data_IF_513577396309
#
_entry.id   IF_513577396309
#
_cell.length_a   1.000
_cell.length_b   1.000
_cell.length_c   1.000
_cell.angle_alpha   90.00
_cell.angle_beta   90.00
_cell.angle_gamma   90.00
#
_symmetry.space_group_name_H-M   'P 1'
#
loop_
_entity.id
_entity.type
_entity.pdbx_description
1 polymer ?
#
# COMPACT_ATOMS: atom_id res chain seq x y z
N UNK A 1 5.48 13.66 -15.17
CA UNK A 1 6.52 12.54 -14.47
C UNK A 1 6.19 12.99 -12.79
N UNK A 2 5.73 12.12 -12.21
CA UNK A 2 4.85 12.35 -10.72
C UNK A 2 6.23 11.34 -9.60
N UNK A 3 6.51 12.60 -8.78
CA UNK A 3 7.43 11.78 -8.10
C UNK A 3 6.73 11.18 -6.66
N UNK A 4 7.55 9.87 -6.74
CA UNK A 4 7.16 8.94 -5.92
C UNK A 4 7.26 9.41 -4.66
N UNK A 5 6.43 9.32 -3.39
CA UNK A 5 6.38 9.33 -2.12
C UNK A 5 7.12 8.31 -1.58
N UNK A 6 7.90 8.71 -0.73
CA UNK A 6 9.27 7.98 0.33
C UNK A 6 7.81 6.86 1.52
N UNK A 7 8.41 5.91 1.96
CA UNK A 7 8.00 5.49 3.14
C UNK A 7 6.97 6.22 4.42
N UNK A 8 7.64 7.27 4.58
CA UNK A 8 7.64 7.83 5.81
C UNK A 8 6.63 9.37 5.01
N UNK A 9 6.54 9.89 4.18
CA UNK A 9 5.70 10.67 3.09
C UNK A 9 4.20 9.72 2.91
N UNK A 10 4.45 8.66 2.94
CA UNK A 10 3.50 8.16 2.41
C UNK A 10 2.58 7.81 3.71
N UNK A 11 3.08 6.99 4.63
CA UNK A 11 2.98 6.97 6.05
C UNK A 11 1.91 8.13 6.74
N UNK A 12 2.67 9.09 6.79
CA UNK A 12 1.92 11.01 7.06
C UNK A 12 0.40 10.95 6.27
N UNK A 13 0.98 10.75 4.88
CA UNK A 13 -0.42 11.39 3.92
C UNK A 13 -1.62 10.11 4.44
N UNK A 14 -1.49 9.25 4.36
CA UNK A 14 -1.92 7.95 4.39
C UNK A 14 -2.77 8.18 6.10
N UNK A 15 -2.42 8.34 7.05
CA UNK A 15 -3.14 8.99 8.39
C UNK A 15 -3.73 9.63 8.93
N UNK A 16 -3.31 10.75 7.78
CA UNK A 16 -4.16 12.55 7.60
C UNK A 16 -5.57 12.23 7.06
N UNK A 17 -5.24 11.16 6.00
CA UNK A 17 -6.66 10.54 5.09
C UNK A 17 -7.60 10.17 6.14
N UNK A 18 -7.26 9.27 7.04
CA UNK A 18 -7.76 8.62 7.62
C UNK A 18 -8.53 9.35 8.79
N UNK A 19 -7.91 10.09 9.06
CA UNK A 19 -8.42 11.37 10.40
C UNK A 19 -9.47 11.77 10.07
N UNK A 20 -8.82 12.42 8.73
CA UNK A 20 -10.54 13.54 7.55
C UNK A 20 -11.32 12.46 7.30
N UNK A 21 -10.78 11.37 7.22
CA UNK A 21 -12.56 10.34 6.86
C UNK A 21 -13.21 10.18 8.20
N UNK A 22 -12.45 10.02 9.25
CA UNK A 22 -13.67 9.51 10.81
C UNK A 22 -13.87 11.11 11.23
N UNK A 23 -13.48 12.26 10.74
CA UNK A 23 -13.88 13.61 11.00
C UNK A 23 -14.86 13.77 10.36
N UNK A 24 -15.21 13.24 8.96
CA UNK A 24 -16.68 13.63 7.89
C UNK A 24 -17.23 12.26 8.68
N UNK A 25 -17.02 11.09 8.82
CA UNK A 25 -18.18 10.36 9.67
C UNK A 25 -18.65 10.41 10.44
N UNK A 26 -18.09 11.41 11.89
CA UNK A 26 -19.31 11.82 12.76
C UNK A 26 -19.77 12.70 12.64
N UNK A 27 -20.14 13.65 11.32
CA UNK A 27 -21.07 13.99 10.93
C UNK A 27 -22.59 13.40 10.11
N UNK A 28 -22.19 12.04 9.84
CA UNK A 28 -23.04 11.27 9.06
C UNK A 28 -23.45 10.22 9.44
N UNK A 29 -24.90 10.73 10.24
CA UNK A 29 -25.91 9.18 11.14
C UNK A 29 -27.39 8.95 10.33
N UNK A 30 -27.65 7.84 10.36
CA UNK A 30 -28.95 7.82 10.51
C UNK A 30 -29.96 9.37 11.07
N UNK A 31 -30.60 9.89 9.91
CA UNK A 31 -31.72 10.71 10.24
C UNK A 31 -33.19 9.93 10.28
N UNK A 32 -34.25 10.96 10.04
CA UNK A 32 -35.37 10.28 9.99
C UNK A 32 -35.38 10.09 8.20
N UNK A 33 -36.51 9.55 7.83
CA UNK A 33 -37.50 9.50 6.60
C UNK A 33 -36.21 8.71 6.08
N UNK A 34 -35.42 8.10 6.37
CA UNK A 34 -34.12 7.35 5.33
C UNK A 34 -33.07 7.87 5.04
N UNK A 35 -32.94 9.40 5.86
CA UNK A 35 -31.96 10.15 5.27
C UNK A 35 -30.84 10.13 6.13
N UNK A 36 -29.49 10.54 5.93
CA UNK A 36 -28.84 11.46 6.32
C UNK A 36 -28.84 12.02 7.18
N UNK A 37 -28.19 12.72 7.68
CA UNK A 37 -27.89 14.22 8.71
C UNK A 37 -27.37 14.99 7.38
N UNK A 38 -26.67 14.66 6.54
CA UNK A 38 -25.99 15.49 5.14
C UNK A 38 -27.17 15.37 4.22
N UNK A 39 -28.76 14.77 3.97
CA UNK A 39 -29.66 15.43 3.34
C UNK A 39 -29.71 14.32 2.32
N UNK A 40 -29.13 13.16 2.44
CA UNK A 40 -28.60 12.30 1.19
C UNK A 40 -29.01 11.26 1.68
N UNK A 41 -29.97 10.21 0.71
CA UNK A 41 -30.66 9.02 1.03
C UNK A 41 -29.87 7.76 1.50
N UNK A 42 -30.24 7.05 2.49
CA UNK A 42 -29.37 5.57 2.78
C UNK A 42 -29.18 4.86 1.98
N UNK A 43 -28.26 3.83 2.12
CA UNK A 43 -27.28 3.94 3.02
C UNK A 43 -26.48 5.51 2.33
N UNK A 44 -25.76 6.08 3.43
CA UNK A 44 -25.29 7.26 2.64
C UNK A 44 -23.64 7.11 2.12
N UNK A 45 -23.69 7.73 0.82
CA UNK A 45 -23.00 7.68 -0.27
C UNK A 45 -21.64 8.14 0.60
N UNK A 46 -21.62 9.44 1.20
CA UNK A 46 -20.37 9.92 1.84
C UNK A 46 -19.93 8.72 2.65
N UNK A 47 -20.61 8.44 3.38
CA UNK A 47 -20.15 7.65 4.78
C UNK A 47 -19.17 6.00 3.95
N UNK A 48 -20.25 5.43 3.29
CA UNK A 48 -19.59 4.56 2.82
C UNK A 48 -18.48 4.73 1.92
N UNK A 49 -17.94 5.97 0.83
CA UNK A 49 -17.06 6.36 0.72
C UNK A 49 -15.88 6.86 1.46
N UNK A 50 -16.35 7.35 3.19
CA UNK A 50 -15.37 7.34 4.07
C UNK A 50 -14.47 5.72 4.68
N UNK A 51 -15.93 5.34 4.80
CA UNK A 51 -15.48 3.58 5.07
C UNK A 51 -14.09 3.06 4.37
N UNK A 52 -14.66 3.13 2.61
CA UNK A 52 -13.79 2.43 2.03
C UNK A 52 -12.53 2.99 1.63
N UNK A 53 -12.12 4.48 2.35
CA UNK A 53 -11.18 5.14 2.18
C UNK A 53 -10.25 4.59 3.68
N UNK A 54 -10.83 4.83 4.39
CA UNK A 54 -10.57 4.55 5.55
C UNK A 54 -9.66 2.82 5.45
N UNK A 55 -10.54 1.99 4.96
CA UNK A 55 -9.88 0.58 5.45
C UNK A 55 -8.85 0.67 4.21
N UNK A 56 -8.94 1.08 2.74
CA UNK A 56 -7.62 1.42 1.75
C UNK A 56 -6.56 2.07 2.86
N UNK A 57 -6.81 3.14 3.02
CA UNK A 57 -5.56 3.38 3.43
C UNK A 57 -4.77 2.47 5.19
N UNK A 58 -5.69 1.79 5.46
CA UNK A 58 -5.51 1.28 6.75
C UNK A 58 -4.55 -0.57 6.44
N UNK A 59 -4.98 -0.50 4.99
CA UNK A 59 -4.90 -1.62 4.07
C UNK A 59 -3.46 -1.76 3.89
N UNK A 60 -3.29 -0.32 2.91
CA UNK A 60 -1.74 0.43 2.85
C UNK A 60 -0.52 0.71 3.55
N UNK A 61 -0.90 0.88 5.27
CA UNK A 61 -0.38 1.06 6.29
C UNK A 61 0.38 -0.25 6.60
N UNK A 62 -0.72 -1.43 6.93
CA UNK A 62 -0.39 -2.27 6.88
C UNK A 62 0.87 -3.38 5.86
N UNK A 63 0.06 -3.16 4.57
CA UNK A 63 1.28 -3.24 3.68
C UNK A 63 2.96 -2.88 4.09
N UNK A 64 2.74 -1.33 3.86
CA UNK A 64 4.38 -0.88 4.86
C UNK A 64 4.83 -0.95 6.03
N UNK A 65 4.59 -1.55 6.85
CA UNK A 65 4.90 -2.10 8.05
C UNK A 65 5.50 -3.45 7.79
N UNK A 66 4.82 -4.06 6.74
CA UNK A 66 5.29 -5.50 6.62
C UNK A 66 6.20 -6.08 5.61
N UNK A 67 6.42 -4.50 4.88
CA UNK A 67 7.63 -4.23 4.02
C UNK A 67 9.30 -3.77 4.68
N UNK A 68 9.95 -5.18 5.33
CA UNK A 68 11.28 -4.30 5.22
C UNK A 68 11.55 -4.63 4.18
N UNK A 69 13.18 -3.55 4.22
CA UNK A 69 14.08 -4.11 2.95
C UNK A 69 14.88 -4.88 3.36
N UNK A 70 15.22 -5.65 2.60
CA UNK A 70 15.80 -6.94 2.96
C UNK A 70 17.14 -6.40 2.27
N UNK A 71 18.21 -7.10 2.95
CA UNK A 71 19.75 -6.39 2.78
C UNK A 71 20.21 -6.74 1.09
N UNK A 72 20.65 -6.40 0.57
CA UNK A 72 21.11 -6.47 -0.74
C UNK A 72 21.89 -7.63 -0.73
N UNK A 73 21.41 -9.26 -1.24
CA UNK A 73 22.45 -9.91 -1.58
C UNK A 73 23.22 -9.46 -2.46
N UNK A 74 25.04 -9.23 -1.96
CA UNK A 74 25.58 -9.75 -2.42
C UNK A 74 25.81 -11.08 -3.13
N UNK A 75 25.05 -10.98 -4.53
CA UNK A 75 26.00 -11.92 -5.47
C UNK A 75 27.28 -11.58 -5.43
N UNK A 76 28.15 -12.43 -4.51
CA UNK A 76 29.66 -12.75 -4.94
C UNK A 76 29.57 -13.30 -6.01
N UNK A 77 29.29 -13.18 -7.12
CA UNK A 77 30.09 -13.50 -8.33
C UNK A 77 31.31 -14.51 -7.55
N UNK A 78 31.38 -15.68 -7.29
CA UNK A 78 32.01 -16.39 -7.37
C UNK A 78 33.22 -16.41 -8.11
N UNK A 79 34.51 -15.57 -8.40
CA UNK A 79 35.65 -15.67 -8.87
C UNK A 79 35.66 -16.83 -9.59
N UNK A 80 35.50 -16.98 -10.87
CA UNK A 80 35.30 -17.98 -11.93
C UNK A 80 36.68 -18.30 -11.87
N UNK A 81 36.86 -19.10 -11.10
CA UNK A 81 38.48 -19.95 -11.42
C UNK A 81 37.85 -20.93 -12.39
N UNK A 82 38.01 -20.90 -13.36
CA UNK A 82 37.95 -22.07 -14.25
C UNK A 82 39.26 -22.15 -14.43
N UNK A 83 39.85 -23.55 -13.78
CA UNK A 83 40.86 -24.44 -14.22
C UNK A 83 39.94 -24.63 -14.84
N UNK A 84 40.94 -25.07 -16.05
CA UNK A 84 40.26 -25.43 -17.49
C UNK A 84 40.00 -26.98 -17.14
N UNK A 85 38.69 -27.31 -17.52
CA UNK A 85 38.08 -28.57 -17.71
C UNK A 85 38.42 -28.68 -18.76
N UNK A 86 39.18 -29.72 -19.81
CA UNK A 86 39.29 -29.72 -21.06
C UNK A 86 37.94 -31.17 -21.03
N UNK A 87 36.93 -30.48 -21.85
CA UNK A 87 36.21 -31.33 -22.73
C UNK A 87 36.62 -32.28 -23.69
N UNK A 88 36.42 -33.41 -23.82
CA UNK A 88 37.18 -34.43 -24.46
C UNK A 88 36.00 -34.07 -26.13
N UNK A 89 37.17 -33.91 -27.22
CA UNK A 89 36.31 -33.69 -28.90
C UNK A 89 36.08 -35.06 -28.94
N UNK A 90 35.00 -35.21 -29.34
CA UNK A 90 34.29 -36.41 -30.34
C UNK A 90 34.23 -35.89 -31.81
N UNK A 91 35.69 -36.88 -32.39
CA UNK A 91 35.69 -36.63 -34.05
C UNK A 91 34.68 -37.49 -34.56
N UNK A 92 33.92 -36.76 -36.10
CA UNK A 92 32.98 -37.40 -36.48
C UNK A 92 33.55 -38.52 -37.44
#
# INVERSE_FOLDING_TARGET
MGRSLTAEQFTAYARRQIHTAWDILDRHRAGLFGLCDCGRAQPCSVAVTCHAAIARYTAKLALVEATQPLPPLAFTAGRASRRGVALPQIDS
#
